data_IF_316109170761
#
_entry.id   IF_316109170761
#
_cell.length_a   1.000
_cell.length_b   1.000
_cell.length_c   1.000
_cell.angle_alpha   90.00
_cell.angle_beta   90.00
_cell.angle_gamma   90.00
#
_symmetry.space_group_name_H-M   'P 1'
#
loop_
_entity.id
_entity.type
_entity.pdbx_description
1 polymer ?
#
# COMPACT_ATOMS: atom_id res chain seq x y z
N UNK A 1 -6.86 -5.42 -0.77
CA UNK A 1 -6.66 -4.25 0.48
C UNK A 1 -5.43 -3.22 -0.24
N UNK A 2 -5.26 -1.88 -0.15
CA UNK A 2 -4.01 -1.03 -0.48
C UNK A 2 -3.15 -0.90 0.09
N UNK A 3 -1.78 -1.53 0.09
CA UNK A 3 -0.45 -0.91 0.67
C UNK A 3 -0.15 0.02 0.42
N UNK A 4 0.21 1.29 0.75
CA UNK A 4 1.35 2.41 0.68
C UNK A 4 1.87 2.49 1.24
N UNK A 5 3.53 2.58 0.46
CA UNK A 5 4.45 2.86 1.30
C UNK A 5 5.20 4.47 0.78
N UNK A 6 5.23 4.81 1.99
CA UNK A 6 5.83 6.21 1.41
C UNK A 6 6.99 6.36 1.23
N UNK A 7 8.03 5.41 1.38
CA UNK A 7 9.47 5.82 0.78
C UNK A 7 10.21 4.04 0.68
N UNK A 8 10.88 3.86 0.01
CA UNK A 8 11.74 2.49 -0.60
C UNK A 8 12.35 2.07 0.44
N UNK A 9 12.59 3.08 1.45
CA UNK A 9 13.29 2.15 2.86
C UNK A 9 12.16 1.42 3.62
N UNK A 10 11.30 1.48 3.15
CA UNK A 10 10.75 1.14 4.64
C UNK A 10 9.82 -0.16 3.54
N UNK A 11 10.23 -0.81 2.36
CA UNK A 11 9.33 -1.65 2.10
C UNK A 11 9.81 -3.39 3.15
N UNK A 12 10.82 -2.99 3.62
CA UNK A 12 11.36 -4.24 4.30
C UNK A 12 10.25 -4.43 5.44
N UNK A 13 9.44 -3.77 5.85
CA UNK A 13 7.82 -3.61 6.57
C UNK A 13 6.83 -3.91 5.79
N UNK A 14 6.47 -3.58 4.33
CA UNK A 14 5.47 -3.66 3.65
C UNK A 14 5.93 -5.07 2.99
N UNK A 15 6.77 -6.06 2.96
CA UNK A 15 7.61 -7.38 2.68
C UNK A 15 6.80 -7.95 3.68
N UNK A 16 7.35 -7.87 5.33
CA UNK A 16 6.58 -8.84 6.13
C UNK A 16 4.69 -8.57 6.33
N UNK A 17 4.13 -7.17 6.44
CA UNK A 17 2.75 -7.03 5.89
C UNK A 17 1.95 -7.95 5.06
N UNK A 18 2.88 -8.07 3.44
CA UNK A 18 2.59 -8.61 2.50
C UNK A 18 2.72 -10.27 2.42
N UNK A 19 3.63 -10.78 3.39
CA UNK A 19 4.08 -12.11 4.08
C UNK A 19 2.37 -12.85 4.50
N UNK A 20 2.25 -11.84 5.71
CA UNK A 20 0.78 -12.02 6.09
C UNK A 20 -0.43 -12.36 5.68
N UNK A 21 -0.82 -11.27 4.63
CA UNK A 21 -1.88 -11.80 3.67
C UNK A 21 -1.57 -12.39 2.49
N UNK A 22 -0.58 -13.26 2.38
CA UNK A 22 -0.52 -14.44 1.31
C UNK A 22 -0.59 -15.29 2.34
N UNK A 23 -0.20 -15.36 3.67
CA UNK A 23 -0.53 -16.70 4.44
C UNK A 23 -2.20 -17.15 4.69
N UNK A 24 -3.27 -15.41 4.47
CA UNK A 24 -4.27 -15.59 4.90
C UNK A 24 -4.77 -15.97 3.90
N UNK A 25 -4.44 -15.79 2.12
CA UNK A 25 -4.99 -15.91 1.05
C UNK A 25 -5.55 -14.96 0.71
N UNK A 26 -5.13 -13.67 1.00
CA UNK A 26 -6.26 -12.28 1.45
C UNK A 26 -5.44 -11.23 -0.04
N UNK A 27 -6.32 -10.95 -1.17
CA UNK A 27 -5.94 -10.29 -1.79
C UNK A 27 -5.71 -8.56 -1.69
N UNK A 28 -4.14 -8.11 -2.05
CA UNK A 28 -3.88 -6.96 -1.75
C UNK A 28 -3.03 -6.20 -3.16
N UNK A 29 -3.29 -5.06 -3.07
CA UNK A 29 -2.48 -4.48 -3.73
C UNK A 29 -0.99 -3.88 -3.30
N UNK A 30 0.11 -3.39 -3.99
CA UNK A 30 1.11 -2.76 -2.96
C UNK A 30 2.01 -1.48 -3.96
N UNK A 31 1.73 -0.21 -3.43
CA UNK A 31 2.10 0.91 -4.39
C UNK A 31 3.23 1.87 -3.55
N UNK A 32 4.14 1.83 -3.67
CA UNK A 32 5.12 3.39 -3.41
C UNK A 32 4.52 4.75 -3.75
N UNK A 33 3.92 5.49 -2.74
CA UNK A 33 3.79 6.89 -3.28
C UNK A 33 3.90 7.70 -1.34
N UNK A 34 4.73 8.98 -2.49
CA UNK A 34 4.56 9.69 -0.78
C UNK A 34 3.45 10.43 -0.60
N UNK A 35 2.99 10.72 0.02
CA UNK A 35 1.87 11.89 0.63
C UNK A 35 2.32 13.36 0.60
N UNK A 36 3.68 13.84 1.14
CA UNK A 36 4.10 14.80 0.69
C UNK A 36 4.94 15.15 -0.20
N UNK A 37 5.80 13.76 -1.35
CA UNK A 37 6.01 14.71 -2.56
C UNK A 37 5.42 14.07 -3.60
N UNK A 38 3.85 13.43 -3.13
CA UNK A 38 3.57 13.23 -4.50
C UNK A 38 1.83 12.58 -4.47
N UNK A 39 1.36 13.95 -3.57
CA UNK A 39 -0.25 13.57 -2.93
C UNK A 39 -0.96 13.12 -4.22
N UNK A 40 -0.86 13.55 -5.13
CA UNK A 40 -1.81 12.93 -6.40
C UNK A 40 -1.90 12.40 -7.14
N UNK A 41 -0.57 11.25 -6.87
CA UNK A 41 -0.46 9.89 -6.68
C UNK A 41 -1.28 9.06 -5.82
N UNK A 42 -1.03 9.37 -4.76
CA UNK A 42 -2.15 8.94 -3.41
C UNK A 42 -3.41 8.91 -3.83
N UNK A 43 -3.76 10.21 -4.10
CA UNK A 43 -4.95 10.55 -4.36
C UNK A 43 -6.10 9.69 -5.74
N UNK A 44 -5.21 9.57 -6.24
CA UNK A 44 -5.21 8.42 -7.68
C UNK A 44 -5.27 6.94 -6.88
N UNK A 45 -4.74 6.51 -6.73
CA UNK A 45 -4.57 4.98 -6.39
C UNK A 45 -5.84 5.03 -5.60
N UNK A 46 -6.06 5.79 -4.45
CA UNK A 46 -7.08 5.59 -3.47
C UNK A 46 -8.51 5.48 -4.14
N UNK A 47 -8.27 6.47 -5.66
CA UNK A 47 -9.70 6.75 -5.99
C UNK A 47 -9.86 5.45 -7.18
N UNK A 48 -9.32 4.64 -8.11
CA UNK A 48 -9.08 3.51 -8.98
C UNK A 48 -9.37 2.15 -8.62
N UNK A 49 -9.59 2.09 -7.31
CA UNK A 49 -10.43 1.04 -6.64
C UNK A 49 -11.36 1.59 -5.50
N UNK A 50 -12.30 0.37 -5.23
CA UNK A 50 -12.86 0.98 -3.77
C UNK A 50 -12.60 -0.64 -2.90
N UNK A 51 -11.22 -0.25 -2.59
CA UNK A 51 -10.23 -0.61 -1.51
C UNK A 51 -11.37 -0.65 0.06
N UNK A 52 -11.51 -1.48 0.50
CA UNK A 52 -12.26 -2.52 2.21
C UNK A 52 -10.88 -1.62 2.88
N UNK A 53 -10.05 -2.02 2.78
CA UNK A 53 -8.46 -1.54 4.03
C UNK A 53 -7.71 -0.86 3.31
N UNK A 54 -7.09 -0.12 4.12
CA UNK A 54 -5.65 0.86 3.39
C UNK A 54 -4.60 0.56 4.48
N UNK A 55 -3.43 0.11 4.36
CA UNK A 55 -2.21 -0.29 5.05
C UNK A 55 -0.98 1.00 4.97
N UNK A 56 -1.37 1.99 5.61
CA UNK A 56 0.03 2.89 5.30
C UNK A 56 1.18 2.72 6.10
N UNK A 57 2.34 2.93 5.14
CA UNK A 57 3.83 2.99 5.71
C UNK A 57 4.35 4.03 5.63
#
# INVERSE_FOLDING_TARGET
MLIIVGSRSDMHIAEKVSKILEENNADYDLEIASAHREPQKVLKLIKNKDYKVYICI
#
